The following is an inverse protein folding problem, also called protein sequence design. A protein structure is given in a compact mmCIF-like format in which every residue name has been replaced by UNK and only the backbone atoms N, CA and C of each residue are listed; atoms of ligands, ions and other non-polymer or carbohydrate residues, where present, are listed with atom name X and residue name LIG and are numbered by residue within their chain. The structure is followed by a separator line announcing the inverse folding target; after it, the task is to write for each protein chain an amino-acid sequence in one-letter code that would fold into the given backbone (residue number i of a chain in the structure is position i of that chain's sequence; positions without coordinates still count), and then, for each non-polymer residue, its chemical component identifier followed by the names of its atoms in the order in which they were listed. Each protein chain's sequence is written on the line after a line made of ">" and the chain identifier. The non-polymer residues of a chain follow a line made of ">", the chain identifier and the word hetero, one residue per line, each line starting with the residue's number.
data_IF_302967075194
#
_entry.id   IF_302967075194
#
_cell.length_a   1.000
_cell.length_b   1.000
_cell.length_c   1.000
_cell.angle_alpha   90.00
_cell.angle_beta   90.00
_cell.angle_gamma   90.00
#
_symmetry.space_group_name_H-M   'P 1'
#
loop_
_entity.id
_entity.type
_entity.pdbx_description
1 polymer ?
#
# COMPACT_ATOMS: atom_id res chain seq x y z
N UNK A 1 -0.21 -2.63 -6.34
CA UNK A 1 1.23 -1.51 -5.98
C UNK A 1 1.82 -2.60 -5.75
N UNK A 2 3.35 -2.24 -5.90
CA UNK A 2 4.35 -3.40 -5.60
C UNK A 2 4.85 -2.84 -3.83
N UNK A 3 4.85 -3.52 -3.16
CA UNK A 3 5.14 -3.35 -1.54
C UNK A 3 6.26 -2.70 -1.79
N UNK A 4 7.46 -2.90 -2.58
CA UNK A 4 8.81 -1.76 -2.94
C UNK A 4 8.59 -0.18 -2.93
N UNK A 5 7.39 0.16 -4.01
CA UNK A 5 6.85 1.00 -4.58
C UNK A 5 6.21 2.15 -3.03
N UNK A 6 5.26 0.63 -2.47
CA UNK A 6 4.63 1.24 -1.13
C UNK A 6 5.66 1.94 -0.15
N UNK A 7 6.42 1.11 -0.04
CA UNK A 7 7.37 1.58 1.42
C UNK A 7 8.38 2.52 0.97
N UNK A 8 8.37 2.92 0.14
CA UNK A 8 8.69 3.86 -0.61
C UNK A 8 8.45 5.23 -0.28
N UNK A 9 7.10 4.92 -0.46
CA UNK A 9 6.17 6.06 -0.56
C UNK A 9 5.47 6.30 0.92
N UNK A 10 5.76 5.30 1.67
CA UNK A 10 5.27 5.87 3.22
C UNK A 10 6.29 6.27 3.92
N UNK A 11 8.02 5.94 3.75
CA UNK A 11 9.21 7.12 4.01
C UNK A 11 9.24 8.36 3.65
N UNK A 12 8.22 8.80 1.97
CA UNK A 12 8.08 10.14 1.83
C UNK A 12 7.64 10.51 2.11
N UNK A 13 6.06 10.07 3.07
CA UNK A 13 5.20 11.03 3.38
C UNK A 13 5.48 10.92 4.58
N UNK A 14 6.29 10.18 5.28
CA UNK A 14 6.60 10.70 6.52
C UNK A 14 7.45 11.70 6.75
N UNK A 15 8.45 11.71 5.92
CA UNK A 15 9.58 12.53 5.94
C UNK A 15 8.74 14.21 5.13
N UNK A 16 7.78 14.51 4.55
CA UNK A 16 6.84 15.47 4.46
C UNK A 16 6.40 16.08 5.54
N UNK A 17 5.58 15.23 6.08
CA UNK A 17 4.81 15.15 7.86
C UNK A 17 5.99 15.66 8.23
N UNK A 18 6.70 15.15 8.28
CA UNK A 18 7.74 15.55 9.39
C UNK A 18 8.89 17.67 9.10
N UNK A 19 8.73 17.58 7.96
CA UNK A 19 8.96 18.75 7.40
C UNK A 19 8.09 19.81 7.67
N UNK A 20 6.40 19.54 7.42
CA UNK A 20 5.44 19.79 7.90
C UNK A 20 5.65 20.68 9.08
N UNK A 21 5.39 19.49 10.22
CA UNK A 21 5.16 19.61 11.55
C UNK A 21 6.71 20.74 11.74
N UNK A 22 7.81 20.98 11.36
CA UNK A 22 8.54 21.70 11.43
C UNK A 22 8.43 23.90 11.31
N UNK A 23 7.83 23.21 9.78
CA UNK A 23 7.13 24.58 9.10
C UNK A 23 6.59 24.98 10.30
N UNK A 24 4.98 24.19 10.69
CA UNK A 24 4.07 24.75 11.21
C UNK A 24 4.11 24.96 13.00
N UNK A 25 5.22 24.74 13.73
CA UNK A 25 6.39 25.22 14.74
C UNK A 25 7.09 26.15 13.88
N UNK A 26 7.46 26.89 13.26
CA UNK A 26 8.12 28.44 13.06
C UNK A 26 7.68 28.56 13.02
N UNK A 27 5.79 28.48 12.35
CA UNK A 27 5.15 29.40 12.39
C UNK A 27 4.60 29.83 13.63
N UNK A 28 4.05 28.94 14.31
CA UNK A 28 3.82 29.33 15.54
C UNK A 28 5.18 30.32 16.82
N UNK A 29 6.71 30.15 16.54
CA UNK A 29 7.38 30.83 17.20
C UNK A 29 7.31 32.24 16.59
N UNK A 30 6.89 32.50 15.33
CA UNK A 30 6.92 33.64 14.33
C UNK A 30 5.56 34.30 15.39
N UNK A 31 4.53 33.72 15.36
CA UNK A 31 3.26 34.61 16.15
C UNK A 31 3.59 34.88 17.16
N UNK A 32 4.30 34.12 18.33
CA UNK A 32 4.19 34.28 19.93
C UNK A 32 5.04 35.33 20.02
N UNK A 33 6.33 34.76 19.37
CA UNK A 33 7.50 35.67 19.78
C UNK A 33 7.43 37.36 19.14
N UNK A 34 6.54 37.35 18.03
CA UNK A 34 6.71 38.83 17.02
C UNK A 34 7.92 38.58 16.22
N UNK A 35 8.54 37.90 15.63
CA UNK A 35 9.69 37.51 15.11
C UNK A 35 9.21 38.23 13.42
N UNK A 36 9.78 38.21 13.05
CA UNK A 36 9.66 39.10 11.50
C UNK A 36 9.66 37.79 10.46
N UNK A 37 8.42 37.09 10.07
CA UNK A 37 8.12 36.05 8.57
C UNK A 37 8.64 36.29 7.92
N UNK A 38 8.64 35.18 7.11
CA UNK A 38 9.71 34.55 6.02
C UNK A 38 8.25 35.10 4.49
N UNK A 39 9.01 36.10 3.36
CA UNK A 39 7.88 36.34 2.32
C UNK A 39 7.50 35.49 1.87
N UNK A 40 8.00 34.02 1.88
CA UNK A 40 7.69 32.99 1.13
C UNK A 40 6.25 31.89 1.59
N UNK A 41 6.29 32.69 3.07
CA UNK A 41 5.11 32.27 4.02
C UNK A 41 3.72 32.82 3.50
N UNK A 42 3.75 33.85 2.92
CA UNK A 42 2.85 34.82 2.68
C UNK A 42 2.29 35.01 1.03
N UNK A 43 2.86 34.07 0.29
CA UNK A 43 3.16 33.95 -0.52
C UNK A 43 1.76 33.12 -1.41
N UNK A 44 0.39 33.58 -2.18
CA UNK A 44 -0.23 33.25 -2.39
C UNK A 44 -0.04 31.71 -2.77
N UNK A 45 0.97 31.32 -3.24
CA UNK A 45 1.26 29.65 -4.09
C UNK A 45 2.07 28.95 -2.91
N UNK A 46 2.39 29.71 -1.61
CA UNK A 46 3.21 29.07 -0.37
C UNK A 46 2.96 27.37 -0.31
N UNK A 47 1.89 27.06 -0.07
CA UNK A 47 1.55 25.41 -0.26
C UNK A 47 1.96 24.80 -1.24
N UNK A 48 2.69 25.33 -2.45
CA UNK A 48 3.03 24.48 -3.20
C UNK A 48 4.97 24.38 -3.23
N UNK A 49 5.34 25.51 -2.38
CA UNK A 49 6.44 25.91 -2.48
C UNK A 49 7.26 25.50 -0.99
N UNK A 50 6.44 25.10 -0.26
CA UNK A 50 7.16 24.44 1.07
C UNK A 50 7.58 22.76 1.07
N UNK A 51 7.97 22.30 2.15
CA UNK A 51 9.18 20.98 1.52
C UNK A 51 7.93 19.83 1.67
N UNK A 52 6.95 20.07 2.19
CA UNK A 52 5.63 19.02 1.78
C UNK A 52 4.90 19.22 0.11
N UNK A 53 4.84 20.69 0.12
CA UNK A 53 3.93 20.80 -1.15
C UNK A 53 4.84 20.14 -2.46
N UNK A 54 6.43 20.50 -2.43
CA UNK A 54 7.25 19.74 -3.09
C UNK A 54 7.41 18.25 -3.38
N UNK A 55 6.77 18.29 -2.34
CA UNK A 55 6.56 16.42 -2.34
C UNK A 55 5.67 16.31 -3.67
N UNK A 56 3.98 16.80 -2.41
CA UNK A 56 2.70 16.53 -2.69
C UNK A 56 2.83 16.99 -4.55
N UNK A 57 3.64 18.21 -4.90
CA UNK A 57 2.40 18.35 -6.50
C UNK A 57 3.74 17.23 -7.50
N UNK A 58 4.83 17.07 -6.62
CA UNK A 58 6.13 16.54 -7.29
C UNK A 58 6.15 14.99 -7.88
N UNK A 59 7.08 14.25 -8.10
CA UNK A 59 7.17 13.22 -8.35
C UNK A 59 6.79 11.94 -7.50
N UNK A 60 7.51 12.75 -6.09
CA UNK A 60 7.05 11.52 -4.92
C UNK A 60 6.22 11.15 -4.60
N UNK A 61 5.16 11.69 -4.99
CA UNK A 61 4.06 11.41 -4.17
C UNK A 61 2.80 10.81 -5.61
N UNK A 62 3.42 10.72 -7.01
CA UNK A 62 2.71 9.77 -7.67
C UNK A 62 2.25 8.70 -7.54
N UNK A 63 2.63 8.11 -6.80
CA UNK A 63 1.95 6.49 -6.33
C UNK A 63 0.82 6.69 -5.43
N UNK A 64 0.57 7.80 -4.49
CA UNK A 64 -0.35 7.96 -3.87
C UNK A 64 -1.35 8.72 -4.70
N UNK A 65 -1.04 9.08 -5.56
CA UNK A 65 -2.54 10.17 -6.41
C UNK A 65 -3.95 9.35 -6.47
N UNK A 66 -3.86 8.17 -6.65
CA UNK A 66 -5.05 7.29 -6.66
C UNK A 66 -6.01 6.97 -5.35
N UNK A 67 -4.80 7.01 -4.02
CA UNK A 67 -5.69 7.19 -2.84
C UNK A 67 -7.06 8.33 -2.32
N UNK A 68 -7.65 7.74 -2.26
CA UNK A 68 -9.43 8.84 -2.03
C UNK A 68 -8.82 9.87 -0.67
N UNK A 69 -8.03 9.70 0.24
CA UNK A 69 -7.62 11.02 1.42
C UNK A 69 -6.34 12.04 0.12
N UNK A 70 -5.63 11.66 -1.04
CA UNK A 70 -4.99 12.09 -1.23
C UNK A 70 -5.15 13.59 -1.67
N UNK A 71 -6.58 13.33 -2.20
CA UNK A 71 -6.96 15.13 -2.74
C UNK A 71 -7.23 15.99 -1.68
N UNK A 72 -7.84 15.21 -0.52
CA UNK A 72 -7.95 16.06 0.66
C UNK A 72 -7.36 16.67 1.10
N UNK A 73 -6.07 15.99 1.27
CA UNK A 73 -4.84 16.63 2.12
C UNK A 73 -4.38 17.58 1.34
N UNK A 74 -4.81 17.97 -0.04
CA UNK A 74 -4.17 19.39 -0.72
C UNK A 74 -5.14 20.14 -0.74
N UNK A 75 -6.34 20.16 -0.21
CA UNK A 75 -7.65 21.27 0.48
C UNK A 75 -6.94 21.42 1.98
N UNK A 76 -7.17 20.90 2.84
CA UNK A 76 -6.53 21.53 3.64
C UNK A 76 -4.90 22.06 4.06
N UNK A 77 -4.43 21.42 3.07
CA UNK A 77 -3.10 21.95 3.26
C UNK A 77 -2.78 23.69 2.96
N UNK A 78 -3.52 23.60 1.58
CA UNK A 78 -4.14 24.61 0.45
C UNK A 78 -4.36 26.04 1.67
N UNK A 79 -5.39 25.34 2.46
CA UNK A 79 -6.60 26.40 3.27
C UNK A 79 -5.05 26.53 4.62
N UNK A 80 -4.59 25.72 5.22
CA UNK A 80 -3.89 25.91 6.81
C UNK A 80 -2.56 27.08 5.93
N UNK A 81 -1.98 26.73 4.66
CA UNK A 81 -0.84 27.61 4.48
C UNK A 81 -1.76 29.39 4.21
N UNK A 82 -3.05 29.61 3.28
CA UNK A 82 -3.83 30.26 3.30
C UNK A 82 -3.91 30.90 5.14
N UNK A 83 -4.58 30.70 5.77
CA UNK A 83 -4.64 31.18 7.17
C UNK A 83 -3.46 31.58 8.02
N UNK A 84 -2.60 30.93 7.85
CA UNK A 84 -1.27 30.89 8.29
C UNK A 84 -0.41 32.74 7.95
N UNK A 85 -0.44 32.81 6.37
CA UNK A 85 -0.26 33.94 5.84
C UNK A 85 -1.30 35.07 6.23
N UNK A 86 -2.82 35.05 6.65
CA UNK A 86 -3.64 35.98 7.10
C UNK A 86 -3.02 36.40 8.67
N UNK A 87 -2.43 35.51 9.41
CA UNK A 87 -2.07 35.70 10.60
C UNK A 87 -0.47 36.37 10.85
N UNK A 88 0.46 36.02 9.70
CA UNK A 88 1.48 36.41 9.76
C UNK A 88 1.21 38.08 9.71
N UNK A 89 0.67 38.66 8.18
CA UNK A 89 0.34 39.71 7.88
C UNK A 89 -0.20 40.55 8.72
N UNK A 90 -1.15 40.39 9.75
CA UNK A 90 -1.69 41.37 10.83
C UNK A 90 -0.85 41.28 11.96
N UNK A 91 0.18 40.14 12.24
CA UNK A 91 1.50 40.38 13.22
C UNK A 91 2.36 41.46 12.51
N UNK A 92 2.58 41.10 11.63
CA UNK A 92 3.12 42.48 11.28
C UNK A 92 2.85 43.76 11.40
N UNK A 93 1.19 44.21 11.47
CA UNK A 93 0.72 45.17 11.31
C UNK A 93 0.69 45.93 12.92
N UNK A 94 1.57 45.10 14.05
CA UNK A 94 0.88 45.45 15.17
C UNK A 94 -0.32 44.76 15.64
N UNK A 95 -1.13 44.11 14.90
CA UNK A 95 -2.65 44.11 15.20
C UNK A 95 -2.78 42.26 15.61
N UNK A 96 -2.95 42.44 16.66
CA UNK A 96 -2.81 40.79 17.26
C UNK A 96 -3.93 39.76 16.82
N UNK A 97 -3.62 38.99 16.49
CA UNK A 97 -3.99 37.57 15.59
C UNK A 97 -4.89 37.34 16.56
N UNK A 98 -6.60 37.52 16.09
CA UNK A 98 -7.76 37.16 17.25
C UNK A 98 -7.29 35.16 17.19
N UNK A 99 -8.24 34.76 18.81
CA UNK A 99 -8.32 33.54 19.15
C UNK A 99 -8.86 32.66 18.08
N UNK A 100 -10.20 33.59 17.42
CA UNK A 100 -10.63 32.70 16.09
C UNK A 100 -10.08 32.59 15.30
N UNK A 101 -9.02 33.29 14.85
CA UNK A 101 -8.35 33.21 13.76
C UNK A 101 -7.41 31.70 13.44
N UNK A 102 -6.74 32.30 15.02
CA UNK A 102 -5.54 31.11 15.00
C UNK A 102 -6.41 29.81 15.22
N UNK A 103 -7.41 29.34 16.10
CA UNK A 103 -8.19 28.29 16.34
C UNK A 103 -8.57 27.96 14.86
N UNK A 104 -8.63 28.63 13.71
CA UNK A 104 -8.98 28.39 12.92
C UNK A 104 -7.90 27.56 11.70
N UNK A 105 -6.46 28.56 12.29
CA UNK A 105 -5.52 27.84 11.27
C UNK A 105 -5.13 26.92 12.23
N UNK A 106 -4.90 26.48 13.11
CA UNK A 106 -4.74 25.12 14.26
C UNK A 106 -5.67 24.02 13.69
N UNK A 107 -7.29 24.69 13.65
CA UNK A 107 -7.92 22.99 13.52
C UNK A 107 -7.57 23.14 11.67
N UNK A 108 -7.19 23.90 10.85
CA UNK A 108 -6.90 23.16 9.21
C UNK A 108 -6.12 22.50 9.50
N UNK A 109 -4.47 22.35 10.32
CA UNK A 109 -3.29 22.12 10.34
C UNK A 109 -3.79 20.76 11.15
N UNK A 110 -4.72 20.46 12.43
CA UNK A 110 -5.05 19.42 12.76
C UNK A 110 -5.64 18.29 11.57
N UNK A 111 -6.60 19.01 10.41
CA UNK A 111 -7.39 18.13 9.43
C UNK A 111 -6.54 17.57 8.43
N UNK A 112 -5.22 18.77 8.15
CA UNK A 112 -4.50 18.35 7.40
C UNK A 112 -3.84 16.94 7.60
N UNK A 113 -3.25 17.23 8.99
CA UNK A 113 -2.12 16.15 9.60
C UNK A 113 -2.91 14.84 10.01
N UNK A 114 -4.56 15.01 10.26
CA UNK A 114 -5.33 13.92 10.48
C UNK A 114 -5.57 12.57 9.09
N UNK A 115 -5.91 13.38 8.20
CA UNK A 115 -6.22 12.78 6.74
C UNK A 115 -4.61 12.22 6.80
N UNK A 116 -3.54 12.96 6.18
CA UNK A 116 -1.96 12.26 6.36
C UNK A 116 -1.82 11.21 6.91
N UNK A 117 -2.07 10.80 8.24
CA UNK A 117 -1.92 9.92 9.51
C UNK A 117 -2.89 8.61 8.92
N UNK A 118 -4.20 8.89 8.50
CA UNK A 118 -4.67 8.27 8.24
C UNK A 118 -4.22 7.05 6.99
N UNK A 119 -3.56 8.08 5.95
CA UNK A 119 -3.42 7.46 4.44
C UNK A 119 -1.99 6.87 5.28
N UNK A 120 -0.85 7.08 5.79
CA UNK A 120 -0.11 6.36 6.46
C UNK A 120 -0.29 5.24 7.34
N UNK A 121 -1.66 5.24 8.21
CA UNK A 121 -2.10 4.37 8.82
C UNK A 121 -2.49 3.02 7.84
N UNK A 122 -2.84 3.49 6.77
CA UNK A 122 -3.68 2.35 5.38
C UNK A 122 -2.46 2.32 4.54
N UNK A 123 -1.45 2.61 4.16
CA UNK A 123 0.03 2.02 3.93
C UNK A 123 0.54 1.29 4.71
N UNK A 124 1.07 1.45 5.86
CA UNK A 124 1.61 0.83 7.10
C UNK A 124 0.32 -0.70 6.97
N UNK A 125 -0.77 -0.84 7.25
CA UNK A 125 -0.91 -2.24 7.05
C UNK A 125 -1.47 -2.76 5.90
N UNK A 126 -1.57 -1.99 4.73
CA UNK A 126 -1.04 -2.72 2.63
C UNK A 126 0.23 -3.70 3.57
N UNK A 127 1.47 -2.80 3.86
CA UNK A 127 2.38 -3.44 3.94
C UNK A 127 2.52 -4.67 4.90
N UNK A 128 1.92 -4.55 6.22
CA UNK A 128 2.08 -5.36 6.99
C UNK A 128 0.83 -6.65 6.49
N UNK A 129 0.24 -6.59 5.39
CA UNK A 129 -0.33 -7.90 4.73
C UNK A 129 0.05 -8.80 3.73
N UNK A 130 1.04 -7.70 3.37
CA UNK A 130 2.15 -8.72 2.30
C UNK A 130 3.27 -9.36 1.97
N UNK A 131 3.13 -10.54 1.61
CA UNK A 131 5.10 -11.15 2.00
C UNK A 131 5.83 -10.34 1.28
N UNK A 132 7.17 -9.94 1.59
CA UNK A 132 8.14 -8.80 1.57
C UNK A 132 9.23 -9.71 0.23
N UNK A 133 8.94 -10.87 0.19
CA UNK A 133 9.23 -11.58 -0.79
C UNK A 133 8.73 -12.12 -2.22
N UNK A 134 7.63 -12.36 -1.67
CA UNK A 134 6.67 -12.66 -3.34
C UNK A 134 5.66 -11.32 -3.62
N UNK A 135 4.98 -10.33 -3.23
CA UNK A 135 4.48 -9.80 -3.41
C UNK A 135 3.18 -10.31 -3.11
N UNK A 136 2.62 -11.60 -2.79
CA UNK A 136 1.49 -11.94 -2.05
C UNK A 136 1.32 -11.57 -0.81
N UNK A 137 0.01 -11.09 -0.49
CA UNK A 137 -0.65 -11.44 0.52
C UNK A 137 -0.31 -12.61 1.30
N UNK A 138 -0.07 -12.08 2.79
CA UNK A 138 0.52 -13.07 4.08
C UNK A 138 -1.49 -13.77 4.62
N UNK A 139 -0.36 -15.15 5.28
CA UNK A 139 -1.14 -15.62 6.64
C UNK A 139 -1.74 -14.48 6.87
N UNK A 140 -1.47 -13.64 7.74
CA UNK A 140 -2.12 -12.87 8.89
C UNK A 140 -3.58 -12.37 7.74
N UNK A 141 -3.59 -11.37 6.53
CA UNK A 141 -4.32 -11.38 5.86
C UNK A 141 -5.43 -12.29 5.23
N UNK A 142 -4.95 -13.53 5.22
CA UNK A 142 -5.64 -14.59 4.77
C UNK A 142 -7.00 -14.91 5.49
N UNK A 143 -7.09 -15.22 6.40
CA UNK A 143 -8.09 -15.45 7.34
C UNK A 143 -9.37 -14.60 7.55
N UNK A 144 -9.14 -13.18 7.93
CA UNK A 144 -9.96 -12.11 7.58
C UNK A 144 -10.71 -12.13 6.03
N UNK A 145 -10.07 -12.17 4.79
CA UNK A 145 -10.44 -12.06 3.79
C UNK A 145 -11.30 -13.44 3.58
N UNK A 146 -10.95 -14.58 3.52
CA UNK A 146 -11.71 -15.89 3.59
C UNK A 146 -13.06 -15.72 4.40
N UNK A 147 -13.56 -15.34 5.74
CA UNK A 147 -14.95 -15.13 6.76
C UNK A 147 -15.33 -14.28 5.80
N UNK A 148 -14.89 -12.81 4.79
CA UNK A 148 -15.51 -12.42 4.52
C UNK A 148 -16.02 -12.60 2.88
N UNK A 149 -15.37 -13.29 2.30
CA UNK A 149 -15.69 -13.91 0.95
C UNK A 149 -16.87 -14.81 1.22
N UNK A 150 -16.73 -15.64 2.48
CA UNK A 150 -17.56 -17.11 3.22
C UNK A 150 -18.79 -15.66 3.41
N UNK A 151 -19.03 -14.83 4.08
CA UNK A 151 -20.69 -14.31 4.27
C UNK A 151 -20.70 -13.84 3.11
N UNK A 152 -20.19 -13.61 1.94
CA UNK A 152 -20.86 -13.12 0.74
C UNK A 152 -21.55 -14.46 -0.32
N UNK A 153 -20.79 -15.68 -0.23
CA UNK A 153 -21.20 -16.91 -0.78
C UNK A 153 -22.56 -17.25 0.49
N UNK A 154 -22.36 -17.15 1.57
CA UNK A 154 -23.56 -17.55 2.06
C UNK A 154 -24.64 -17.07 1.73
N UNK A 155 -24.38 -15.44 1.86
CA UNK A 155 -25.95 -14.38 1.22
C UNK A 155 -26.26 -14.64 -0.17
N UNK A 156 -25.68 -16.15 -1.03
CA UNK A 156 -25.60 -15.78 -2.56
C UNK A 156 -25.46 -14.57 -3.41
N UNK A 157 -24.44 -13.94 -3.17
CA UNK A 157 -24.03 -13.00 -3.75
C UNK A 157 -23.17 -13.30 -4.92
N UNK A 158 -22.44 -14.61 -5.00
CA UNK A 158 -21.52 -15.26 -5.60
C UNK A 158 -21.21 -16.41 -5.05
N UNK A 159 -20.26 -17.27 -6.03
CA UNK A 159 -19.62 -18.31 -5.47
C UNK A 159 -18.25 -17.61 -5.47
N UNK A 160 -17.49 -19.01 -4.87
CA UNK A 160 -15.67 -18.17 -5.08
C UNK A 160 -15.28 -19.77 -4.93
N UNK A 161 -14.30 -20.04 -5.96
CA UNK A 161 -13.29 -20.89 -5.76
C UNK A 161 -12.10 -20.75 -5.08
N UNK A 162 -11.59 -21.94 -4.48
CA UNK A 162 -10.55 -21.93 -3.81
C UNK A 162 -9.47 -22.63 -3.99
N UNK A 163 -8.12 -22.50 -4.46
CA UNK A 163 -6.65 -23.61 -4.70
C UNK A 163 -6.00 -23.30 -3.83
N UNK A 164 -5.48 -24.27 -3.36
CA UNK A 164 -4.25 -24.84 -2.43
C UNK A 164 -2.85 -25.03 -3.55
N UNK A 165 -1.88 -24.53 -3.14
CA UNK A 165 -0.69 -24.63 -4.31
C UNK A 165 0.11 -24.82 -3.76
N UNK A 166 1.13 -25.86 -4.18
CA UNK A 166 2.71 -26.34 -3.60
C UNK A 166 3.65 -26.09 -4.65
N UNK A 167 4.84 -25.49 -4.37
CA UNK A 167 5.71 -26.10 -5.34
C UNK A 167 6.67 -27.01 -5.07
N UNK A 168 6.86 -28.03 -6.52
CA UNK A 168 7.18 -28.78 -6.42
C UNK A 168 8.32 -29.13 -6.00
N UNK A 169 9.17 -30.25 -5.28
CA UNK A 169 10.60 -30.67 -4.72
C UNK A 169 11.12 -29.02 -4.53
N UNK A 170 10.27 -28.20 -3.83
CA UNK A 170 11.36 -26.82 -3.65
C UNK A 170 12.39 -27.62 -2.54
N UNK A 171 12.23 -28.37 -1.71
CA UNK A 171 13.37 -28.42 -0.69
C UNK A 171 14.87 -28.56 -1.30
N UNK A 172 14.46 -29.23 -2.84
CA UNK A 172 15.73 -30.04 -3.74
C UNK A 172 16.31 -28.63 -4.28
N UNK A 173 15.41 -27.68 -4.88
CA UNK A 173 15.75 -26.71 -5.66
C UNK A 173 16.87 -25.67 -4.66
N UNK A 174 16.29 -25.55 -3.36
CA UNK A 174 17.39 -25.21 -2.18
C UNK A 174 18.36 -25.83 -1.60
N UNK A 175 18.39 -27.27 -2.14
CA UNK A 175 19.45 -28.16 -1.09
C UNK A 175 20.49 -28.27 -2.30
N UNK A 176 20.24 -28.21 -4.25
CA UNK A 176 20.85 -28.08 -4.94
C UNK A 176 21.33 -27.11 -5.80
N UNK A 177 20.23 -26.00 -5.62
CA UNK A 177 20.94 -24.76 -6.08
C UNK A 177 20.68 -23.31 -5.23
N UNK A 178 20.80 -23.80 -3.87
CA UNK A 178 21.05 -22.68 -2.59
C UNK A 178 19.48 -22.09 -2.39
N UNK A 179 19.36 -21.36 -1.38
CA UNK A 179 18.45 -20.33 -0.91
C UNK A 179 17.94 -19.37 -1.84
N UNK A 180 19.01 -18.63 -2.36
CA UNK A 180 18.66 -17.42 -3.49
C UNK A 180 17.94 -17.98 -4.77
N UNK A 181 17.88 -19.43 -4.96
CA UNK A 181 17.77 -20.20 -6.29
C UNK A 181 15.97 -20.38 -5.91
N UNK A 182 15.70 -20.76 -4.76
CA UNK A 182 14.72 -20.94 -4.06
C UNK A 182 13.36 -19.47 -3.84
N UNK A 183 13.78 -18.45 -3.51
CA UNK A 183 13.61 -17.13 -2.99
C UNK A 183 13.33 -16.62 -4.50
N UNK A 184 14.22 -16.90 -5.74
CA UNK A 184 13.93 -16.76 -6.98
C UNK A 184 12.55 -17.47 -7.63
N UNK A 185 12.46 -18.89 -7.14
CA UNK A 185 11.29 -19.68 -7.67
C UNK A 185 9.99 -18.84 -7.03
N UNK A 186 10.02 -18.48 -5.76
CA UNK A 186 8.85 -18.28 -5.41
C UNK A 186 8.54 -16.96 -5.67
N UNK A 187 9.20 -15.90 -5.72
CA UNK A 187 9.28 -14.39 -6.56
C UNK A 187 8.75 -14.70 -7.34
N UNK A 188 9.36 -15.21 -8.30
CA UNK A 188 8.83 -15.78 -10.00
C UNK A 188 7.29 -16.28 -9.81
N UNK A 189 6.78 -17.47 -9.24
CA UNK A 189 5.35 -17.82 -8.78
C UNK A 189 4.73 -16.96 -8.91
N UNK A 190 4.90 -16.48 -7.67
CA UNK A 190 4.24 -14.97 -7.16
C UNK A 190 3.86 -14.11 -8.20
N UNK A 191 4.53 -13.75 -8.77
CA UNK A 191 4.46 -12.58 -9.65
C UNK A 191 4.15 -12.60 -11.12
N UNK A 192 4.07 -14.02 -11.26
CA UNK A 192 3.43 -15.16 -12.45
C UNK A 192 1.80 -14.66 -11.91
N UNK A 193 1.62 -15.36 -11.15
CA UNK A 193 0.53 -15.82 -9.94
C UNK A 193 -0.61 -14.17 -10.78
N UNK A 194 0.24 -13.97 -9.44
CA UNK A 194 -0.64 -11.83 -9.12
C UNK A 194 -0.84 -11.02 -10.87
N UNK A 195 0.05 -11.78 -11.72
CA UNK A 195 -0.54 -11.20 -13.33
C UNK A 195 -1.47 -11.70 -14.21
N UNK A 196 -1.63 -13.26 -13.79
CA UNK A 196 -2.65 -14.04 -14.29
C UNK A 196 -4.59 -13.25 -13.93
N UNK A 197 -4.26 -13.51 -12.38
CA UNK A 197 -5.61 -12.86 -11.98
C UNK A 197 -5.95 -11.82 -11.86
N UNK A 198 -7.11 -11.94 -11.95
CA UNK A 198 -8.22 -10.85 -11.91
C UNK A 198 -8.07 -9.64 -10.98
N UNK A 199 -8.73 -8.75 -11.00
CA UNK A 199 -8.49 -7.45 -10.03
C UNK A 199 -9.02 -8.16 -8.68
N UNK A 200 -10.02 -8.97 -8.67
CA UNK A 200 -10.88 -9.27 -7.29
C UNK A 200 -10.09 -10.75 -7.16
N UNK A 201 -9.51 -11.42 -7.66
CA UNK A 201 -8.85 -12.62 -7.07
C UNK A 201 -7.67 -12.04 -5.82
N UNK A 202 -7.23 -13.27 -5.31
CA UNK A 202 -6.33 -12.69 -4.28
C UNK A 202 -5.12 -14.32 -4.35
N UNK A 203 -3.87 -13.58 -4.12
CA UNK A 203 -3.19 -14.40 -4.38
C UNK A 203 -2.10 -14.50 -2.73
N UNK A 204 -2.27 -15.36 -1.75
CA UNK A 204 -2.01 -15.69 0.12
C UNK A 204 -0.42 -16.84 -0.41
N UNK A 205 0.24 -15.78 0.25
CA UNK A 205 1.34 -16.92 0.78
C UNK A 205 0.66 -17.60 2.32
N UNK A 206 0.53 -18.96 2.26
CA UNK A 206 0.29 -19.48 2.98
C UNK A 206 1.27 -20.39 3.94
N UNK A 207 2.43 -20.78 3.83
CA UNK A 207 3.35 -20.95 3.73
C UNK A 207 4.57 -21.15 3.22
N UNK A 208 6.00 -21.68 3.30
CA UNK A 208 6.98 -21.71 2.78
C UNK A 208 7.08 -21.59 1.51
N UNK A 209 6.23 -22.60 1.02
CA UNK A 209 6.18 -23.27 -0.67
C UNK A 209 4.93 -22.71 -0.92
N UNK A 210 4.04 -22.97 -0.55
CA UNK A 210 2.60 -23.02 -0.29
C UNK A 210 1.88 -21.61 -0.83
N UNK A 211 1.06 -21.92 -1.33
CA UNK A 211 0.30 -20.64 -1.69
C UNK A 211 -1.04 -21.18 -1.85
N UNK A 212 -2.58 -19.86 -1.52
CA UNK A 212 -3.54 -20.34 -1.75
C UNK A 212 -4.26 -19.21 -2.45
N UNK A 213 -4.83 -19.31 -3.52
CA UNK A 213 -6.12 -18.66 -4.35
C UNK A 213 -7.29 -18.61 -4.02
N UNK A 214 -7.57 -17.43 -3.95
CA UNK A 214 -8.89 -16.91 -3.89
C UNK A 214 -9.77 -16.21 -4.92
N UNK A 215 -10.78 -17.03 -5.62
CA UNK A 215 -11.07 -16.26 -6.68
C UNK A 215 -12.51 -16.17 -6.58
N UNK A 216 -13.02 -15.08 -6.03
CA UNK A 216 -14.56 -14.70 -6.39
C UNK A 216 -15.08 -14.37 -7.26
N UNK A 217 -16.39 -15.09 -7.32
CA UNK A 217 -17.36 -15.24 -8.65
C UNK A 217 -16.94 -16.54 -9.78
N UNK A 218 -15.79 -17.12 -8.80
CA UNK A 218 -14.99 -18.36 -9.99
C UNK A 218 -16.59 -19.78 -9.63
N UNK A 219 -16.63 -20.21 -10.04
CA UNK A 219 -16.88 -21.89 -10.22
C UNK A 219 -15.78 -22.71 -10.31
N UNK A 220 -16.35 -23.92 -10.15
CA UNK A 220 -14.93 -25.10 -10.61
C UNK A 220 -14.30 -25.02 -11.77
N UNK A 221 -15.34 -24.96 -13.18
CA UNK A 221 -14.58 -24.60 -14.15
C UNK A 221 -13.96 -23.49 -14.78
N UNK A 222 -14.17 -22.45 -14.15
CA UNK A 222 -13.88 -21.19 -14.00
C UNK A 222 -12.16 -21.19 -13.25
N UNK A 223 -12.10 -21.72 -12.00
CA UNK A 223 -11.31 -22.11 -11.21
C UNK A 223 -10.25 -23.03 -12.17
N UNK A 224 -10.46 -24.11 -12.71
CA UNK A 224 -9.73 -24.92 -13.76
C UNK A 224 -8.89 -24.21 -14.67
N UNK A 225 -9.53 -23.50 -15.38
CA UNK A 225 -8.94 -23.21 -16.14
C UNK A 225 -8.29 -21.93 -15.83
N UNK A 226 -8.33 -21.37 -14.96
CA UNK A 226 -7.60 -20.15 -14.07
C UNK A 226 -6.11 -21.25 -14.09
N UNK A 227 -6.12 -22.35 -13.32
CA UNK A 227 -4.96 -23.27 -12.62
C UNK A 227 -4.14 -23.58 -14.11
N UNK A 228 -5.01 -24.23 -14.77
CA UNK A 228 -4.11 -25.02 -15.86
C UNK A 228 -3.34 -23.89 -16.39
N UNK A 229 -3.87 -22.67 -16.97
CA UNK A 229 -3.18 -21.44 -17.60
C UNK A 229 -2.21 -21.38 -16.44
N UNK A 230 -2.11 -20.72 -15.41
CA UNK A 230 -1.29 -20.66 -14.38
C UNK A 230 0.32 -21.42 -14.16
N UNK A 231 -0.28 -22.74 -14.21
CA UNK A 231 0.66 -24.24 -13.92
C UNK A 231 1.23 -24.41 -15.29
N UNK A 232 0.39 -24.28 -16.56
CA UNK A 232 1.70 -24.42 -17.45
C UNK A 232 2.63 -22.86 -17.91
N UNK A 233 2.08 -21.68 -17.39
CA UNK A 233 2.89 -20.58 -17.67
C UNK A 233 4.34 -20.96 -16.50
N UNK A 234 3.56 -21.15 -15.57
CA UNK A 234 5.32 -21.26 -14.52
C UNK A 234 5.60 -22.55 -15.23
N UNK A 235 5.29 -23.70 -15.49
CA UNK A 235 5.76 -25.09 -15.87
C UNK A 235 7.11 -24.84 -17.23
N UNK A 236 7.03 -23.33 -17.98
CA UNK A 236 7.46 -23.25 -19.07
C UNK A 236 8.64 -21.93 -18.52
N UNK A 237 8.99 -21.56 -17.48
CA UNK A 237 10.23 -20.50 -16.78
C UNK A 237 11.15 -21.32 -16.60
N UNK A 238 12.34 -20.98 -17.40
CA UNK A 238 13.74 -21.66 -16.99
C UNK A 238 14.23 -20.50 -15.82
N UNK A 239 14.79 -21.59 -15.19
CA UNK A 239 15.91 -20.58 -13.91
C UNK A 239 17.30 -21.14 -14.54
N UNK A 240 17.83 -19.68 -14.74
CA UNK A 240 19.39 -19.80 -14.88
C UNK A 240 20.23 -18.90 -13.92
N UNK A 241 21.08 -19.68 -13.06
CA UNK A 241 22.00 -19.18 -12.14
C UNK A 241 23.52 -19.32 -13.04
N UNK A 242 24.56 -18.26 -12.36
CA UNK A 242 25.90 -18.67 -13.41
C UNK A 242 26.32 -19.91 -12.47
N UNK A 243 27.17 -20.62 -13.52
CA UNK A 243 27.56 -21.90 -12.73
C UNK A 243 26.76 -23.10 -12.45
N UNK A 244 25.47 -22.87 -12.87
CA UNK A 244 24.51 -23.87 -12.51
C UNK A 244 23.81 -24.14 -13.70
N UNK A 245 23.12 -25.68 -14.19
CA UNK A 245 22.34 -25.97 -15.30
C UNK A 245 21.27 -25.20 -15.03
N UNK A 246 20.65 -25.40 -16.17
CA UNK A 246 19.31 -24.39 -16.29
C UNK A 246 18.29 -25.62 -15.73
N UNK A 247 17.24 -24.98 -15.01
CA UNK A 247 15.97 -26.25 -14.54
C UNK A 247 14.87 -25.42 -14.81
N UNK A 248 13.80 -26.45 -14.68
CA UNK A 248 12.36 -25.81 -14.50
C UNK A 248 11.93 -26.51 -13.07
N UNK A 249 10.77 -25.74 -12.71
CA UNK A 249 10.07 -26.46 -11.50
C UNK A 249 8.53 -26.04 -11.96
N UNK A 250 7.61 -27.16 -11.08
CA UNK A 250 6.44 -27.51 -11.24
C UNK A 250 5.68 -26.75 -9.97
N UNK A 251 4.04 -26.94 -10.08
CA UNK A 251 3.24 -26.58 -9.01
C UNK A 251 1.92 -27.70 -9.18
N UNK A 252 2.18 -28.00 -7.76
CA UNK A 252 0.67 -28.80 -7.63
C UNK A 252 -0.31 -27.99 -7.31
N UNK A 253 -2.00 -28.39 -7.58
CA UNK A 253 -2.87 -27.30 -7.08
C UNK A 253 -3.44 -28.42 -6.65
N UNK A 254 -4.77 -27.87 -5.40
CA UNK A 254 -5.76 -28.81 -5.43
C UNK A 254 -7.30 -27.59 -5.46
N UNK A 255 -7.97 -27.87 -6.01
CA UNK A 255 -9.10 -26.50 -6.05
C UNK A 255 -10.50 -27.40 -5.49
N UNK A 256 -11.15 -26.67 -4.63
CA UNK A 256 -12.28 -26.26 -4.12
C UNK A 256 -13.12 -25.14 -4.45
N UNK A 257 -14.52 -25.61 -3.79
CA UNK A 257 -15.32 -24.37 -3.63
C UNK A 257 -15.40 -23.90 -2.07
N UNK A 258 -15.66 -22.74 -2.10
CA UNK A 258 -15.40 -21.84 -0.32
C UNK A 258 -17.36 -22.79 0.09
N UNK A 259 -17.32 -23.70 0.94
CA UNK A 259 -18.33 -23.89 1.30
C UNK A 259 -18.89 -22.73 2.42
N UNK A 260 -19.92 -22.33 2.58
CA UNK A 260 -20.42 -21.18 3.67
C UNK A 260 -20.79 -22.05 4.72
N UNK A 261 -20.96 -23.95 4.63
CA UNK A 261 -21.38 -24.31 6.04
C UNK A 261 -20.38 -24.53 6.88
N UNK A 262 -18.99 -24.46 6.23
CA UNK A 262 -18.09 -24.64 6.87
C UNK A 262 -17.32 -23.67 7.33
N UNK A 263 -16.72 -23.87 8.06
CA UNK A 263 -15.16 -22.76 8.86
C UNK A 263 -13.82 -22.76 7.86
N UNK A 264 -13.83 -21.68 8.19
CA UNK A 264 -12.27 -21.18 7.35
C UNK A 264 -10.94 -21.26 7.78
N UNK A 265 -11.16 -21.75 9.36
CA UNK A 265 -10.05 -22.22 10.14
C UNK A 265 -9.54 -24.01 10.09
#
# INVERSE_FOLDING_TARGET
>A
MDAKLMSVALAQLEQALFNHDQWSEAINQTLICRLPFDERDVDPEAHKHCRFGQWYYGPGAATLQHHPGFAEIAVEHRRMHQLAAELLRRSAHCDAPSLEDYERFMAATKRMRLEAQTMKHELEDALRNIDPLTGAENRTSMLPKLREERELVKRDVHSCALAMLDIDKFKAVNDDYGHLAGDKVLSTFAALAISDLRSNDRLFRYGGEEFLICAPGADLDKGTVLLERLLAHFAAQIFEFANLPPFHVTVSAGLTMLDPAITVE
#
